data_IF_769753712293
#
_entry.id   IF_769753712293
#
_cell.length_a   1.000
_cell.length_b   1.000
_cell.length_c   1.000
_cell.angle_alpha   90.00
_cell.angle_beta   90.00
_cell.angle_gamma   90.00
#
_symmetry.space_group_name_H-M   'P 1'
#
loop_
_entity.id
_entity.type
_entity.pdbx_description
1 polymer ?
#
# COMPACT_ATOMS: atom_id res chain seq x y z
N UNK A 1 -32.10 -1.12 0.90
CA UNK A 1 -31.38 0.56 -0.04
C UNK A 1 -30.15 0.28 -0.50
N UNK A 2 -29.08 0.21 0.63
CA UNK A 2 -27.52 0.61 0.01
C UNK A 2 -27.22 -0.55 -0.93
N UNK A 3 -27.95 -1.67 -1.33
CA UNK A 3 -27.65 -2.68 -2.38
C UNK A 3 -27.97 -2.21 -3.68
N UNK A 4 -29.26 -1.54 -3.83
CA UNK A 4 -29.87 -0.54 -4.97
C UNK A 4 -28.72 0.62 -5.37
N UNK A 5 -28.93 1.43 -4.24
CA UNK A 5 -27.81 2.41 -4.33
C UNK A 5 -26.14 1.85 -5.07
N UNK A 6 -25.54 0.91 -4.19
CA UNK A 6 -24.55 0.53 -4.56
C UNK A 6 -24.08 0.07 -5.94
N UNK A 7 -25.54 -0.56 -6.96
CA UNK A 7 -25.83 -1.55 -7.95
C UNK A 7 -25.85 -0.37 -8.93
N UNK A 8 -26.83 0.66 -8.92
CA UNK A 8 -26.89 1.60 -9.43
C UNK A 8 -25.97 2.64 -9.64
N UNK A 9 -25.45 3.16 -8.66
CA UNK A 9 -23.79 3.72 -9.12
C UNK A 9 -22.85 3.32 -9.85
N UNK A 10 -22.77 1.72 -9.55
CA UNK A 10 -21.99 1.43 -10.01
C UNK A 10 -22.44 0.71 -11.99
N UNK A 11 -23.47 1.03 -12.04
CA UNK A 11 -23.83 1.40 -13.43
C UNK A 11 -23.30 2.63 -14.13
N UNK A 12 -23.89 3.71 -13.18
CA UNK A 12 -23.39 5.05 -13.84
C UNK A 12 -22.00 4.93 -13.87
N UNK A 13 -20.96 4.76 -12.89
CA UNK A 13 -19.65 5.00 -13.22
C UNK A 13 -18.94 3.63 -14.46
N UNK A 14 -19.70 2.19 -14.86
CA UNK A 14 -19.25 1.89 -15.60
C UNK A 14 -19.65 2.63 -16.60
N UNK A 15 -20.87 3.38 -17.37
CA UNK A 15 -20.81 3.88 -18.72
C UNK A 15 -20.35 5.03 -18.39
N UNK A 16 -19.69 5.72 -17.46
CA UNK A 16 -18.70 6.85 -17.99
C UNK A 16 -17.12 6.19 -18.23
N UNK A 17 -16.81 4.57 -17.53
CA UNK A 17 -15.86 4.43 -17.76
C UNK A 17 -15.80 3.75 -19.67
N UNK A 18 -16.33 3.30 -20.19
CA UNK A 18 -16.78 2.71 -21.59
C UNK A 18 -16.52 4.06 -22.24
N UNK A 19 -17.53 4.78 -22.06
CA UNK A 19 -17.12 6.67 -22.81
C UNK A 19 -15.63 6.93 -22.95
N UNK A 20 -14.75 7.11 -21.81
CA UNK A 20 -13.44 7.25 -21.27
C UNK A 20 -12.93 6.23 -22.27
N UNK A 21 -13.09 4.94 -22.46
CA UNK A 21 -12.35 3.92 -23.23
C UNK A 21 -12.88 4.27 -24.59
N UNK A 22 -13.63 4.74 -24.90
CA UNK A 22 -13.75 5.15 -26.63
C UNK A 22 -13.55 6.40 -26.43
N UNK A 23 -13.38 7.44 -26.24
CA UNK A 23 -12.53 8.33 -25.95
C UNK A 23 -10.94 8.39 -26.11
N UNK A 24 -10.89 7.41 -25.39
CA UNK A 24 -8.99 7.20 -25.40
C UNK A 24 -8.73 6.46 -26.23
N UNK A 25 -9.61 5.60 -26.93
CA UNK A 25 -9.38 5.14 -28.65
C UNK A 25 -8.96 5.70 -29.60
N UNK A 26 -9.99 6.84 -29.68
CA UNK A 26 -9.88 8.15 -30.54
C UNK A 26 -8.59 9.09 -30.55
N UNK A 27 -8.36 8.90 -29.36
CA UNK A 27 -7.39 10.23 -29.41
C UNK A 27 -6.34 9.43 -29.41
N UNK A 28 -5.93 8.61 -28.99
CA UNK A 28 -4.79 7.57 -28.57
C UNK A 28 -4.40 6.73 -30.39
N UNK A 29 -4.76 7.09 -31.34
CA UNK A 29 -4.62 6.53 -32.75
C UNK A 29 -2.90 6.29 -32.96
N UNK A 30 -2.29 7.12 -32.31
CA UNK A 30 -0.68 7.08 -33.11
C UNK A 30 0.67 6.92 -31.94
N UNK A 31 0.18 6.59 -30.63
CA UNK A 31 1.32 6.39 -29.56
C UNK A 31 1.43 5.21 -28.71
N UNK A 32 1.98 4.63 -27.78
CA UNK A 32 2.07 3.47 -27.21
C UNK A 32 1.22 4.34 -26.08
N UNK A 33 0.49 3.21 -26.39
CA UNK A 33 -0.83 2.86 -25.00
C UNK A 33 -0.38 2.36 -23.55
N UNK A 34 -0.36 2.74 -22.35
CA UNK A 34 -0.04 2.55 -21.58
C UNK A 34 -1.20 2.34 -20.32
N UNK A 35 -1.32 1.18 -19.48
CA UNK A 35 -2.57 1.38 -18.87
C UNK A 35 -1.72 1.01 -17.59
N UNK A 36 -2.80 2.01 -16.39
CA UNK A 36 -2.03 2.38 -15.33
C UNK A 36 -3.15 1.82 -14.57
N UNK A 37 -3.22 0.93 -13.35
CA UNK A 37 -3.89 0.68 -12.74
C UNK A 37 -3.58 1.09 -11.06
N UNK A 38 -4.35 2.19 -10.55
CA UNK A 38 -4.29 3.01 -9.38
C UNK A 38 -4.95 2.44 -8.32
N UNK A 39 -4.50 1.88 -7.10
CA UNK A 39 -4.99 1.47 -6.11
C UNK A 39 -5.94 2.75 -4.73
N UNK A 40 -7.27 2.37 -4.44
CA UNK A 40 -7.60 3.16 -3.62
C UNK A 40 -7.01 4.55 -2.80
N UNK A 41 -7.70 5.67 -2.91
CA UNK A 41 -7.97 6.82 -2.46
C UNK A 41 -7.22 7.60 -1.95
N UNK A 42 -6.62 7.47 -0.82
CA UNK A 42 -5.80 8.49 0.10
C UNK A 42 -4.20 7.85 -0.05
N UNK A 43 -4.01 6.63 -0.87
CA UNK A 43 -3.12 6.16 -1.48
C UNK A 43 -2.39 6.50 -3.03
N UNK A 44 -3.65 6.88 -3.74
CA UNK A 44 -3.31 7.29 -4.79
C UNK A 44 -2.48 8.90 -5.21
N UNK A 45 -3.21 9.72 -4.01
CA UNK A 45 -2.28 11.13 -3.87
C UNK A 45 -1.03 10.66 -3.22
N UNK A 46 -0.66 9.62 -2.24
CA UNK A 46 0.68 9.41 -1.75
C UNK A 46 1.38 8.92 -2.09
N UNK A 47 1.52 7.57 -2.63
CA UNK A 47 1.89 6.32 -3.14
C UNK A 47 2.12 6.65 -4.70
N UNK A 48 1.30 7.06 -5.37
CA UNK A 48 0.89 7.17 -6.95
C UNK A 48 1.20 8.53 -7.78
N UNK A 49 1.06 9.93 -6.70
CA UNK A 49 1.64 10.72 -7.02
C UNK A 49 2.94 11.26 -7.44
N UNK A 50 4.17 9.94 -6.81
CA UNK A 50 5.50 10.37 -7.20
C UNK A 50 5.95 9.35 -8.75
N UNK A 51 5.03 8.71 -8.88
CA UNK A 51 4.51 7.63 -10.10
C UNK A 51 4.06 8.64 -11.64
N UNK A 52 2.67 9.23 -11.04
CA UNK A 52 2.02 10.00 -11.90
C UNK A 52 3.42 11.24 -12.32
N UNK A 53 3.67 11.92 -11.21
CA UNK A 53 4.42 13.04 -11.86
C UNK A 53 5.31 12.87 -13.35
N UNK A 54 5.57 11.51 -13.78
CA UNK A 54 6.53 10.85 -14.56
C UNK A 54 5.92 10.40 -15.69
N UNK A 55 4.31 10.07 -15.37
CA UNK A 55 3.69 9.50 -16.67
C UNK A 55 2.82 10.99 -17.20
N UNK A 56 2.68 10.97 -18.42
CA UNK A 56 1.64 11.60 -18.86
C UNK A 56 0.20 11.22 -18.93
N UNK A 57 -0.16 11.42 -17.99
CA UNK A 57 -1.82 11.05 -17.61
C UNK A 57 -2.92 10.60 -18.73
N UNK A 58 -2.62 11.77 -19.62
CA UNK A 58 -3.36 11.72 -21.02
C UNK A 58 -3.29 10.95 -21.94
N UNK A 59 -1.74 10.15 -22.50
CA UNK A 59 -1.50 8.97 -23.15
C UNK A 59 -1.70 7.72 -22.20
N UNK A 60 -2.44 7.74 -20.87
CA UNK A 60 -2.36 6.47 -19.99
C UNK A 60 -4.05 6.46 -20.26
N UNK A 61 -4.18 5.19 -20.56
CA UNK A 61 -5.62 4.50 -19.51
C UNK A 61 -5.52 4.21 -18.15
N UNK A 62 -6.48 5.18 -17.22
CA UNK A 62 -6.10 5.34 -15.58
C UNK A 62 -7.49 3.90 -14.93
N UNK A 63 -6.64 2.81 -15.20
CA UNK A 63 -7.95 1.89 -14.00
C UNK A 63 -7.77 2.33 -12.09
N UNK A 64 -9.00 2.96 -11.79
CA UNK A 64 -9.17 3.18 -10.90
C UNK A 64 -9.69 2.51 -9.79
N UNK A 65 -9.51 1.78 -8.85
CA UNK A 65 -10.11 1.00 -7.46
C UNK A 65 -9.97 2.49 -6.36
N UNK A 66 -11.73 2.46 -6.20
CA UNK A 66 -11.89 3.27 -5.76
C UNK A 66 -13.54 2.60 -5.56
N UNK A 67 -13.97 3.16 -3.95
CA UNK A 67 -15.25 2.30 -3.66
C UNK A 67 -16.03 3.37 -3.01
N UNK A 68 -15.37 4.88 -2.85
CA UNK A 68 -16.22 6.29 -2.34
C UNK A 68 -16.61 6.88 -3.80
N UNK A 69 -17.80 6.48 -4.01
CA UNK A 69 -18.54 7.72 -5.31
C UNK A 69 -18.19 9.21 -5.43
N UNK A 70 -17.92 9.91 -4.06
CA UNK A 70 -17.64 11.18 -3.92
C UNK A 70 -16.26 11.36 -4.43
N UNK A 71 -14.94 10.29 -4.22
CA UNK A 71 -13.98 10.15 -4.21
C UNK A 71 -13.79 10.06 -6.36
N UNK A 72 -14.78 9.39 -6.64
CA UNK A 72 -14.73 9.03 -7.68
C UNK A 72 -15.21 10.03 -8.62
N UNK A 73 -16.23 10.88 -8.19
CA UNK A 73 -16.48 12.23 -8.68
C UNK A 73 -15.10 13.37 -8.74
N UNK A 74 -14.34 13.25 -8.07
CA UNK A 74 -13.30 14.00 -7.59
C UNK A 74 -12.32 13.27 -8.38
N UNK A 75 -11.66 12.23 -8.66
CA UNK A 75 -11.54 11.95 -9.92
C UNK A 75 -11.67 12.00 -11.01
N UNK A 76 -12.63 12.24 -11.57
CA UNK A 76 -13.29 12.35 -13.23
C UNK A 76 -12.49 13.73 -13.32
N UNK A 77 -12.48 14.76 -12.26
CA UNK A 77 -11.95 16.21 -12.77
C UNK A 77 -10.93 15.93 -12.44
N UNK A 78 -10.08 15.06 -12.11
CA UNK A 78 -8.45 15.41 -11.83
C UNK A 78 -7.77 14.39 -12.87
N UNK A 79 -7.98 13.21 -13.37
CA UNK A 79 -7.52 11.91 -14.03
C UNK A 79 -8.15 12.18 -14.85
N UNK A 80 -7.72 12.22 -16.15
CA UNK A 80 -8.18 12.12 -17.88
C UNK A 80 -8.14 10.36 -17.89
N UNK A 81 -9.00 10.44 -18.97
CA UNK A 81 -8.83 8.82 -19.49
C UNK A 81 -9.82 7.53 -18.29
N UNK A 82 -9.84 8.09 -17.13
CA UNK A 82 -10.43 6.91 -16.21
C UNK A 82 -11.40 5.84 -16.39
N UNK A 83 -11.15 5.02 -15.79
CA UNK A 83 -11.72 3.46 -15.66
C UNK A 83 -12.16 3.30 -14.13
N UNK A 84 -13.43 3.18 -13.80
CA UNK A 84 -13.29 3.11 -12.73
C UNK A 84 -13.86 1.59 -12.35
N UNK A 85 -12.58 0.75 -12.18
CA UNK A 85 -12.76 -0.50 -12.06
C UNK A 85 -12.87 -1.33 -10.77
N UNK A 86 -12.80 -0.58 -9.63
CA UNK A 86 -14.04 -1.09 -8.78
C UNK A 86 -15.70 -1.80 -8.88
N UNK A 87 -15.80 -0.90 -9.99
CA UNK A 87 -17.19 -0.46 -9.95
C UNK A 87 -17.78 -1.54 -11.06
N UNK A 88 -16.93 -1.82 -12.29
CA UNK A 88 -17.15 -2.68 -13.00
C UNK A 88 -16.49 -4.24 -12.68
N UNK A 89 -15.90 -4.17 -11.62
CA UNK A 89 -15.63 -5.42 -10.61
C UNK A 89 -16.92 -6.07 -9.91
N UNK A 90 -17.49 -5.14 -9.43
CA UNK A 90 -18.93 -4.81 -8.23
C UNK A 90 -19.74 -5.70 -9.05
N UNK A 91 -20.28 -4.86 -10.43
CA UNK A 91 -21.48 -5.46 -10.98
C UNK A 91 -21.10 -7.11 -11.10
N UNK A 92 -20.16 -7.00 -11.65
CA UNK A 92 -20.11 -8.98 -12.26
C UNK A 92 -19.81 -9.86 -10.96
N UNK A 93 -19.32 -9.11 -10.12
CA UNK A 93 -19.53 -10.33 -9.13
C UNK A 93 -20.72 -9.93 -8.18
N UNK A 94 -21.84 -8.71 -9.05
CA UNK A 94 -23.50 -8.82 -8.18
C UNK A 94 -23.83 -9.67 -9.65
N UNK A 95 -23.73 -10.03 -10.59
CA UNK A 95 -24.11 -10.60 -11.70
C UNK A 95 -23.76 -12.13 -11.56
N UNK A 96 -22.71 -12.62 -10.32
CA UNK A 96 -22.16 -13.78 -10.04
C UNK A 96 -22.71 -14.34 -9.19
N UNK A 97 -23.32 -13.59 -8.13
CA UNK A 97 -23.95 -13.25 -6.71
C UNK A 97 -25.43 -14.13 -7.27
N UNK A 98 -26.14 -13.47 -8.00
CA UNK A 98 -27.70 -14.13 -8.70
C UNK A 98 -27.27 -14.65 -9.48
N UNK A 99 -26.59 -15.55 -10.31
CA UNK A 99 -26.22 -16.61 -10.92
C UNK A 99 -26.69 -16.33 -12.42
N UNK A 100 -25.99 -15.28 -12.85
CA UNK A 100 -26.90 -15.03 -14.04
C UNK A 100 -25.53 -14.68 -14.82
N UNK A 101 -24.03 -14.73 -14.43
CA UNK A 101 -22.72 -15.27 -14.75
C UNK A 101 -22.54 -16.39 -14.31
N UNK A 102 -21.76 -17.40 -14.92
CA UNK A 102 -20.75 -18.24 -13.77
C UNK A 102 -19.47 -17.70 -13.74
N UNK A 103 -18.72 -17.32 -12.38
CA UNK A 103 -17.49 -17.11 -12.68
C UNK A 103 -17.39 -15.42 -12.88
N UNK A 104 -17.48 -14.95 -12.20
CA UNK A 104 -17.16 -13.31 -12.15
C UNK A 104 -15.61 -13.21 -12.52
N UNK A 105 -14.73 -13.78 -11.97
CA UNK A 105 -13.48 -13.36 -12.67
C UNK A 105 -12.96 -14.02 -13.74
N UNK A 106 -13.71 -14.45 -14.33
CA UNK A 106 -13.86 -15.30 -16.14
C UNK A 106 -13.86 -14.10 -16.82
N UNK A 107 -15.12 -13.81 -16.21
CA UNK A 107 -15.57 -12.90 -17.12
C UNK A 107 -14.57 -11.33 -16.81
N UNK A 108 -14.23 -11.16 -15.50
CA UNK A 108 -12.83 -10.21 -15.21
C UNK A 108 -12.13 -10.11 -16.36
N UNK A 109 -11.22 -11.38 -16.79
CA UNK A 109 -10.37 -11.81 -17.45
C UNK A 109 -10.14 -11.57 -18.96
N UNK A 110 -11.46 -11.58 -19.63
CA UNK A 110 -12.12 -11.66 -20.87
C UNK A 110 -12.00 -10.23 -21.24
N UNK A 111 -12.79 -9.03 -19.94
CA UNK A 111 -13.25 -8.13 -20.25
C UNK A 111 -11.80 -7.04 -20.52
N UNK A 112 -10.38 -7.58 -19.68
CA UNK A 112 -9.31 -7.09 -19.91
C UNK A 112 -8.77 -7.40 -21.08
N UNK A 113 -8.91 -8.85 -21.52
CA UNK A 113 -8.21 -8.98 -22.80
C UNK A 113 -8.79 -8.37 -24.03
N UNK A 114 -10.01 -8.72 -23.80
CA UNK A 114 -10.61 -7.57 -24.95
C UNK A 114 -10.19 -5.96 -24.96
N UNK A 115 -9.99 -5.52 -23.71
CA UNK A 115 -9.58 -3.80 -23.71
C UNK A 115 -8.44 -3.89 -24.36
N UNK A 116 -7.62 -5.07 -24.17
CA UNK A 116 -6.19 -4.58 -24.33
C UNK A 116 -6.00 -5.33 -25.50
N UNK A 117 -6.53 -5.94 -26.39
CA UNK A 117 -6.19 -5.80 -27.83
C UNK A 117 -7.50 -4.82 -28.50
N UNK A 118 -8.29 -4.46 -28.13
CA UNK A 118 -9.13 -3.48 -28.43
C UNK A 118 -8.68 -1.84 -28.76
N UNK A 119 -7.74 -1.70 -27.36
CA UNK A 119 -6.33 -0.45 -27.31
C UNK A 119 -5.27 -0.40 -28.10
N UNK A 120 -4.55 -1.90 -27.95
CA UNK A 120 -3.04 -2.05 -29.20
C UNK A 120 -2.94 -2.19 -27.15
N UNK A 121 -2.84 -2.24 -26.19
CA UNK A 121 -2.20 -1.92 -25.11
C UNK A 121 -0.97 -2.46 -25.45
N UNK A 122 0.58 -1.86 -25.07
CA UNK A 122 1.71 -2.36 -25.26
C UNK A 122 2.89 -2.34 -23.82
N UNK A 123 2.16 -1.46 -22.81
CA UNK A 123 2.50 -1.73 -21.52
C UNK A 123 1.78 -1.74 -20.45
N UNK A 124 1.66 -2.18 -19.10
CA UNK A 124 0.91 -2.24 -17.95
C UNK A 124 1.45 -2.10 -17.21
N UNK A 125 1.43 -0.89 -15.97
CA UNK A 125 1.87 -0.72 -14.88
C UNK A 125 0.87 -0.78 -13.75
N UNK A 126 1.20 -1.81 -12.99
CA UNK A 126 0.63 -1.63 -11.25
C UNK A 126 1.41 -1.30 -10.31
N UNK A 127 0.65 -0.31 -9.64
CA UNK A 127 1.30 0.67 -8.38
C UNK A 127 0.71 -0.26 -7.54
N UNK A 128 0.28 -0.88 -8.00
CA UNK A 128 -0.59 -2.26 -6.65
C UNK A 128 -0.02 -3.78 -6.67
N UNK A 129 0.55 -4.03 -5.95
CA UNK A 129 0.69 -5.94 -5.79
C UNK A 129 -0.42 -6.85 -5.62
N UNK A 130 -1.23 -6.19 -4.87
CA UNK A 130 -2.12 -6.78 -3.71
C UNK A 130 -3.33 -7.34 -5.05
N UNK A 131 -4.29 -8.73 -4.94
CA UNK A 131 -5.81 -8.81 -5.23
C UNK A 131 -5.31 -9.11 -6.51
N UNK A 132 -6.40 -8.20 -7.76
CA UNK A 132 -6.12 -9.00 -8.95
C UNK A 132 -5.19 -8.72 -9.66
N UNK A 133 -3.82 -8.51 -9.15
CA UNK A 133 -2.92 -8.66 -9.63
C UNK A 133 -2.38 -9.97 -10.86
N UNK A 134 -3.01 -11.39 -10.35
CA UNK A 134 -2.65 -12.52 -10.72
C UNK A 134 -3.27 -12.02 -12.38
N UNK A 135 -4.64 -11.93 -12.57
CA UNK A 135 -5.45 -11.90 -13.46
C UNK A 135 -5.10 -10.99 -14.56
N UNK A 136 -4.39 -9.62 -13.99
CA UNK A 136 -3.84 -8.84 -14.80
C UNK A 136 -2.36 -9.17 -15.51
N UNK A 137 -1.58 -10.22 -14.53
CA UNK A 137 -0.32 -10.75 -14.74
C UNK A 137 -1.17 -11.92 -15.93
N UNK A 138 -1.62 -12.69 -15.83
CA UNK A 138 -2.63 -13.48 -16.55
C UNK A 138 -2.46 -12.97 -17.94
N UNK A 139 -3.26 -12.22 -18.40
CA UNK A 139 -3.63 -11.37 -19.57
C UNK A 139 -2.86 -10.73 -20.07
N UNK A 140 -1.52 -10.36 -19.21
CA UNK A 140 -0.41 -9.29 -19.94
C UNK A 140 0.31 -10.29 -20.31
N UNK A 141 0.53 -11.89 -19.96
CA UNK A 141 1.32 -12.73 -20.73
C UNK A 141 0.39 -13.40 -21.80
N UNK A 142 -0.97 -13.72 -21.89
CA UNK A 142 -1.30 -14.08 -22.54
C UNK A 142 -1.70 -13.38 -23.82
N UNK A 143 -1.57 -11.73 -23.59
CA UNK A 143 -1.33 -10.33 -24.65
C UNK A 143 0.13 -9.98 -25.25
N UNK A 144 1.05 -10.75 -24.65
CA UNK A 144 2.21 -10.46 -24.77
C UNK A 144 2.41 -8.78 -24.66
N UNK A 145 1.59 -7.97 -23.50
CA UNK A 145 1.84 -6.67 -22.87
C UNK A 145 2.99 -6.36 -22.09
N UNK A 146 3.94 -5.95 -22.28
CA UNK A 146 5.42 -5.34 -21.07
C UNK A 146 4.45 -5.48 -19.68
N UNK A 147 4.97 -6.07 -18.64
CA UNK A 147 4.35 -6.08 -17.59
C UNK A 147 5.00 -5.38 -16.87
N UNK A 148 4.69 -4.25 -15.47
CA UNK A 148 5.76 -3.41 -14.70
C UNK A 148 4.90 -3.26 -13.33
N UNK A 149 5.32 -4.26 -12.28
CA UNK A 149 4.50 -4.33 -11.02
C UNK A 149 5.63 -3.80 -9.49
N UNK A 150 4.65 -3.04 -8.77
CA UNK A 150 5.42 -2.07 -7.86
C UNK A 150 5.03 -2.73 -6.81
N UNK A 151 5.72 -2.75 -5.79
CA UNK A 151 5.53 -2.86 -4.47
C UNK A 151 5.19 -1.81 -3.39
N UNK A 152 3.81 -2.08 -3.40
CA UNK A 152 3.01 -1.32 -2.45
C UNK A 152 3.82 -1.13 -1.00
N UNK A 153 3.46 -2.13 -0.52
CA UNK A 153 3.70 -3.05 0.79
C UNK A 153 4.63 -3.56 1.46
N UNK A 154 5.22 -4.13 2.13
CA UNK A 154 5.80 -5.40 2.95
C UNK A 154 5.36 -6.90 2.44
N UNK A 155 6.38 -7.81 1.39
CA UNK A 155 5.91 -8.76 1.14
C UNK A 155 5.54 -9.85 2.52
N UNK A 156 4.39 -10.73 2.52
CA UNK A 156 4.43 -12.05 3.86
C UNK A 156 4.41 -13.38 2.90
N UNK A 157 4.70 -14.09 3.60
CA UNK A 157 4.36 -15.42 3.34
C UNK A 157 3.41 -15.62 2.69
N UNK A 158 1.92 -15.22 3.35
CA UNK A 158 0.91 -15.54 3.85
C UNK A 158 0.21 -14.70 2.18
N UNK A 159 1.19 -14.36 1.66
CA UNK A 159 0.60 -13.66 0.42
C UNK A 159 0.90 -14.73 -0.98
N UNK A 160 -0.22 -15.31 -1.48
CA UNK A 160 0.30 -16.60 -1.70
C UNK A 160 0.23 -16.24 -3.53
N UNK A 161 -0.20 -15.01 -3.71
CA UNK A 161 -0.34 -14.83 -5.10
C UNK A 161 0.65 -14.30 -5.43
N UNK A 162 1.77 -13.63 -4.68
CA UNK A 162 2.92 -13.28 -5.43
C UNK A 162 3.46 -14.52 -5.74
N UNK A 163 3.76 -15.63 -5.27
CA UNK A 163 4.01 -17.24 -5.95
C UNK A 163 3.68 -17.46 -7.46
N UNK A 164 2.62 -16.78 -7.69
CA UNK A 164 1.98 -17.26 -9.35
C UNK A 164 2.14 -16.10 -9.91
N UNK A 165 2.46 -14.69 -9.81
CA UNK A 165 2.73 -14.05 -10.79
C UNK A 165 3.84 -13.91 -11.21
N UNK A 166 4.49 -13.35 -12.80
CA UNK A 166 5.37 -13.25 -14.05
C UNK A 166 5.40 -12.34 -14.25
N UNK A 167 5.44 -10.66 -14.05
CA UNK A 167 5.90 -9.74 -14.71
C UNK A 167 7.05 -9.62 -15.41
N UNK A 168 7.60 -9.09 -16.31
CA UNK A 168 8.77 -8.73 -16.80
C UNK A 168 9.61 -7.69 -15.78
N UNK A 169 9.11 -7.04 -15.13
CA UNK A 169 9.46 -6.26 -14.50
C UNK A 169 9.02 -6.17 -13.23
N UNK A 170 9.62 -6.14 -11.81
CA UNK A 170 8.97 -6.24 -10.60
C UNK A 170 10.36 -5.04 -9.43
N UNK A 171 9.44 -3.81 -9.09
CA UNK A 171 10.14 -2.74 -8.69
C UNK A 171 9.91 -2.84 -7.19
N UNK A 172 10.98 -3.25 -6.36
CA UNK A 172 10.79 -3.22 -4.90
C UNK A 172 11.93 -2.08 -4.25
N UNK A 173 11.59 -2.40 -3.02
CA UNK A 173 12.25 -0.97 -2.39
C UNK A 173 13.45 -1.07 -1.70
N UNK A 174 13.97 -2.82 -1.77
CA UNK A 174 15.15 -2.69 -1.03
C UNK A 174 15.92 -4.61 -1.94
N UNK A 175 17.02 -4.55 -1.62
CA UNK A 175 17.58 -5.78 -1.73
C UNK A 175 17.17 -6.58 -0.49
N UNK A 176 16.91 -6.40 0.37
CA UNK A 176 16.11 -7.30 1.47
C UNK A 176 14.95 -7.90 1.02
N UNK A 177 13.81 -6.83 0.05
CA UNK A 177 12.73 -7.36 -0.32
C UNK A 177 13.01 -7.88 -1.58
N UNK A 178 13.84 -7.81 -2.43
CA UNK A 178 14.27 -8.34 -3.22
C UNK A 178 14.60 -9.80 -3.33
N UNK A 179 15.29 -9.76 -2.08
CA UNK A 179 15.79 -11.27 -1.54
C UNK A 179 14.72 -12.41 -1.15
N UNK A 180 13.58 -11.59 -0.43
CA UNK A 180 12.37 -11.92 -0.03
C UNK A 180 11.57 -12.40 -1.08
N UNK A 181 11.43 -11.57 -2.12
CA UNK A 181 10.03 -11.81 -3.29
C UNK A 181 10.90 -13.28 -4.01
N UNK A 182 11.90 -13.29 -4.41
CA UNK A 182 12.65 -14.77 -5.01
C UNK A 182 12.31 -15.89 -4.06
N UNK A 183 12.99 -15.29 -2.21
CA UNK A 183 12.43 -16.32 -1.75
C UNK A 183 10.80 -17.18 -1.78
N UNK A 184 9.97 -16.17 -2.05
CA UNK A 184 8.42 -16.47 -2.09
C UNK A 184 8.22 -16.90 -3.99
N UNK A 185 8.87 -16.22 -4.68
CA UNK A 185 8.35 -16.93 -6.43
C UNK A 185 10.10 -16.92 -6.89
N UNK A 186 9.99 -18.35 -7.10
CA UNK A 186 10.61 -19.10 -7.80
C UNK A 186 10.63 -18.85 -9.34
N UNK A 187 9.68 -18.30 -9.45
CA UNK A 187 9.28 -18.43 -11.54
C UNK A 187 9.95 -16.77 -11.98
N UNK A 188 10.62 -16.06 -11.03
CA UNK A 188 10.62 -14.25 -11.46
C UNK A 188 12.41 -14.32 -11.43
N UNK A 189 13.16 -14.17 -12.44
CA UNK A 189 14.41 -14.32 -12.47
C UNK A 189 14.75 -12.79 -11.78
N UNK A 190 16.07 -12.78 -10.95
CA UNK A 190 16.52 -11.86 -10.41
C UNK A 190 16.64 -10.90 -11.09
N UNK A 191 17.09 -11.14 -12.63
CA UNK A 191 17.29 -9.72 -13.13
C UNK A 191 16.18 -8.74 -13.45
N UNK A 192 14.97 -9.65 -13.13
CA UNK A 192 13.73 -9.06 -13.28
C UNK A 192 13.40 -7.90 -12.09
N UNK A 193 14.01 -8.17 -11.25
CA UNK A 193 13.57 -7.45 -10.18
C UNK A 193 14.82 -6.44 -10.01
N UNK A 194 13.99 -5.10 -9.83
CA UNK A 194 14.73 -4.03 -9.73
C UNK A 194 14.78 -3.09 -8.61
N UNK A 195 15.54 -3.01 -8.00
CA UNK A 195 15.41 -2.14 -6.43
C UNK A 195 15.41 -0.82 -6.58
N UNK A 196 14.32 0.05 -6.37
CA UNK A 196 13.87 1.22 -6.24
C UNK A 196 14.02 1.93 -5.31
N UNK A 197 14.05 1.77 -4.19
CA UNK A 197 13.77 2.57 -2.87
C UNK A 197 12.47 2.49 -3.22
N UNK A 198 11.75 3.09 -1.41
CA UNK A 198 10.48 3.37 -1.29
C UNK A 198 10.37 4.87 -0.96
N UNK A 199 9.03 5.62 -2.03
CA UNK A 199 9.30 6.97 -2.68
C UNK A 199 9.06 7.96 -1.86
N UNK A 200 8.16 6.91 -0.23
CA UNK A 200 7.62 7.80 0.68
C UNK A 200 9.17 7.93 1.63
N UNK A 201 9.91 7.51 1.73
CA UNK A 201 11.26 7.30 2.56
C UNK A 201 11.74 8.45 2.08
N UNK A 202 12.37 9.62 2.66
CA UNK A 202 13.06 11.19 2.04
C UNK A 202 13.87 11.04 3.08
N UNK A 203 14.96 11.17 2.27
CA UNK A 203 16.46 11.36 3.46
C UNK A 203 16.19 12.28 4.21
N UNK A 204 16.12 12.66 5.40
CA UNK A 204 16.56 12.81 6.73
C UNK A 204 17.41 12.32 7.96
N UNK A 205 18.49 12.66 8.62
CA UNK A 205 18.64 12.60 9.93
C UNK A 205 17.83 12.56 10.76
N UNK A 206 17.42 12.15 11.90
CA UNK A 206 16.55 12.45 12.71
C UNK A 206 17.49 12.21 13.84
N UNK A 207 17.51 13.57 15.12
CA UNK A 207 17.93 13.36 16.58
C UNK A 207 17.28 12.71 17.72
N UNK A 208 18.21 11.60 17.66
CA UNK A 208 18.17 10.57 18.54
C UNK A 208 17.18 10.52 20.18
N UNK A 209 17.03 11.76 20.33
CA UNK A 209 16.46 11.96 21.76
C UNK A 209 14.97 12.08 21.72
N UNK A 210 14.41 10.92 20.82
CA UNK A 210 13.31 10.76 20.84
C UNK A 210 12.54 10.05 21.78
N UNK A 211 11.11 10.05 22.57
CA UNK A 211 10.83 9.49 23.34
C UNK A 211 9.07 9.07 23.17
N UNK A 212 8.35 9.87 22.71
CA UNK A 212 6.96 9.89 22.69
C UNK A 212 6.60 8.66 22.00
N UNK A 213 5.24 7.73 21.98
CA UNK A 213 5.08 6.68 21.25
C UNK A 213 3.72 7.03 20.59
N UNK A 214 4.04 6.31 19.21
CA UNK A 214 2.49 6.47 18.00
C UNK A 214 2.37 5.18 18.08
N UNK A 215 0.71 5.51 18.05
CA UNK A 215 -0.44 4.09 17.58
C UNK A 215 -0.39 4.29 16.58
N UNK A 216 -0.61 3.20 15.84
CA UNK A 216 -1.21 2.82 14.54
C UNK A 216 -2.21 1.65 14.53
N UNK A 217 -3.22 2.23 14.46
CA UNK A 217 -4.45 1.60 14.60
C UNK A 217 -5.36 0.65 13.35
N UNK A 218 -5.69 -1.10 13.56
CA UNK A 218 -5.87 -1.37 12.09
C UNK A 218 -7.23 -2.14 12.25
N UNK A 219 -7.38 -2.18 13.65
CA UNK A 219 -8.85 -2.60 13.95
C UNK A 219 -9.72 -2.38 15.21
N UNK A 220 -10.77 -2.44 15.17
CA UNK A 220 -11.87 -2.05 16.42
C UNK A 220 -10.99 -3.05 17.59
N UNK A 221 -10.79 -4.01 17.54
CA UNK A 221 -10.61 -5.19 18.99
C UNK A 221 -9.29 -4.81 19.74
N UNK A 222 -8.71 -3.77 18.79
CA UNK A 222 -7.29 -3.27 19.44
C UNK A 222 -7.23 -2.46 20.56
N UNK A 223 -8.15 -1.33 20.50
CA UNK A 223 -8.80 -0.16 20.55
C UNK A 223 -8.05 0.15 22.24
N UNK A 224 -8.93 -0.85 23.29
CA UNK A 224 -8.79 -1.47 24.59
C UNK A 224 -7.80 -1.57 24.93
N UNK A 225 -6.69 -2.61 24.23
CA UNK A 225 -5.47 -2.49 24.53
C UNK A 225 -4.33 -1.63 24.52
N UNK A 226 -4.85 -0.64 23.69
CA UNK A 226 -3.87 1.06 23.70
C UNK A 226 -4.10 1.75 24.68
N UNK A 227 -5.67 1.76 25.39
CA UNK A 227 -6.16 3.03 26.50
C UNK A 227 -5.16 2.35 27.78
N UNK A 228 -5.70 0.83 27.87
CA UNK A 228 -4.76 0.03 28.95
C UNK A 228 -2.88 0.24 29.01
N UNK A 229 -2.45 0.11 28.20
CA UNK A 229 -0.76 0.48 27.88
C UNK A 229 -0.82 1.74 27.82
N UNK A 230 -1.99 2.78 27.70
CA UNK A 230 -1.59 4.12 27.79
C UNK A 230 -1.60 4.61 29.18
N UNK A 231 -2.67 4.17 30.27
CA UNK A 231 -3.36 4.24 31.30
C UNK A 231 -2.13 3.85 32.18
N UNK A 232 -0.89 2.87 31.95
CA UNK A 232 -0.19 1.77 32.68
C UNK A 232 1.19 2.87 33.06
N UNK A 233 1.47 3.78 31.52
CA UNK A 233 2.67 4.01 31.06
C UNK A 233 2.85 5.64 31.27
N UNK A 234 1.20 5.89 31.69
CA UNK A 234 1.16 7.51 31.74
C UNK A 234 2.29 8.52 32.60
N UNK A 235 2.56 7.57 33.44
CA UNK A 235 3.61 8.66 34.47
C UNK A 235 4.97 8.78 33.86
N UNK A 236 5.09 7.94 32.78
CA UNK A 236 6.74 8.25 32.43
C UNK A 236 6.55 9.49 31.17
N UNK A 237 6.78 9.82 30.89
CA UNK A 237 7.38 11.94 30.53
C UNK A 237 6.89 11.46 28.88
N UNK A 238 6.52 10.24 28.50
CA UNK A 238 5.93 9.85 27.26
C UNK A 238 4.22 10.73 26.67
N UNK A 239 4.54 11.42 25.50
CA UNK A 239 3.17 11.59 25.43
C UNK A 239 2.84 10.68 23.86
N UNK A 240 1.34 10.48 23.85
CA UNK A 240 1.02 9.49 23.02
C UNK A 240 0.55 9.75 22.13
N UNK A 241 0.27 9.49 20.55
CA UNK A 241 -0.12 10.22 19.21
C UNK A 241 -0.83 8.42 19.01
N UNK A 242 -1.70 9.12 18.25
CA UNK A 242 -2.51 7.67 17.87
C UNK A 242 -2.93 7.93 16.14
N UNK A 243 -2.67 7.48 15.21
CA UNK A 243 -3.00 7.24 13.79
C UNK A 243 -3.84 6.14 13.17
N UNK A 244 -5.11 6.74 12.43
CA UNK A 244 -5.49 5.66 11.71
C UNK A 244 -4.80 4.92 10.94
N UNK A 245 -5.32 3.67 10.28
CA UNK A 245 -4.82 2.96 9.10
C UNK A 245 -5.78 3.86 8.00
N UNK A 246 -5.44 4.13 6.76
CA UNK A 246 -5.91 5.12 5.80
C UNK A 246 -7.74 3.91 5.53
N UNK A 247 -9.00 4.55 5.40
CA UNK A 247 -10.11 3.78 5.72
C UNK A 247 -10.84 2.81 6.62
N UNK A 248 -9.99 3.10 8.00
CA UNK A 248 -10.57 3.15 9.08
C UNK A 248 -11.20 4.54 9.58
N UNK A 249 -12.46 4.82 10.69
CA UNK A 249 -12.88 5.38 11.28
C UNK A 249 -13.28 5.31 12.84
N UNK A 250 -12.50 5.89 13.47
CA UNK A 250 -12.53 5.34 14.87
C UNK A 250 -14.03 5.99 15.23
N UNK A 251 -14.86 5.29 16.05
CA UNK A 251 -16.42 5.85 16.62
C UNK A 251 -15.81 6.81 17.59
N UNK A 252 -16.74 7.60 17.56
CA UNK A 252 -17.16 8.81 18.97
C UNK A 252 -17.11 8.36 20.18
N UNK A 253 -17.35 7.19 20.81
CA UNK A 253 -16.78 6.34 22.28
C UNK A 253 -15.54 6.77 22.52
N UNK A 254 -14.91 5.99 21.50
CA UNK A 254 -13.34 5.89 21.41
C UNK A 254 -12.45 6.94 21.15
N UNK A 255 -13.27 8.25 20.92
CA UNK A 255 -12.76 9.33 20.56
C UNK A 255 -12.67 10.00 21.51
N UNK A 256 -13.54 10.18 22.67
CA UNK A 256 -13.84 10.96 23.41
C UNK A 256 -13.14 10.30 24.80
N UNK A 257 -12.91 8.64 24.58
CA UNK A 257 -11.88 8.05 25.70
C UNK A 257 -10.13 8.28 25.54
N UNK A 258 -9.97 8.77 24.36
CA UNK A 258 -8.62 9.04 24.16
C UNK A 258 -8.31 9.85 24.53
N UNK A 259 -9.67 11.15 24.27
CA UNK A 259 -9.01 12.65 25.04
C UNK A 259 -9.02 12.53 26.38
N UNK A 260 -10.24 11.73 26.80
CA UNK A 260 -9.78 11.75 28.23
C UNK A 260 -8.59 10.67 29.15
N UNK A 261 -7.64 10.21 28.02
CA UNK A 261 -6.22 9.47 28.25
C UNK A 261 -5.22 10.26 27.77
N UNK A 262 -5.21 11.38 27.28
CA UNK A 262 -4.61 11.95 27.03
C UNK A 262 -3.49 11.35 25.16
N UNK A 263 -4.38 10.88 24.69
CA UNK A 263 -3.65 9.87 23.76
C UNK A 263 -4.42 11.30 22.09
N UNK A 264 -3.17 12.01 21.53
CA UNK A 264 -3.62 12.94 20.49
C UNK A 264 -3.81 12.00 19.22
N UNK A 265 -5.25 12.33 18.68
CA UNK A 265 -5.46 12.17 17.29
C UNK A 265 -4.60 12.88 16.29
N UNK A 266 -3.79 12.28 15.10
CA UNK A 266 -3.02 13.02 13.94
C UNK A 266 -3.31 12.20 12.49
N UNK A 267 -4.41 12.07 12.39
CA UNK A 267 -5.12 11.08 11.24
C UNK A 267 -4.30 11.94 10.15
N UNK A 268 -4.74 13.45 9.85
CA UNK A 268 -4.32 14.00 8.79
C UNK A 268 -2.67 14.30 8.15
N UNK A 269 -2.07 13.91 8.86
CA UNK A 269 -0.64 14.02 8.46
C UNK A 269 -0.10 12.75 8.28
N UNK A 270 0.96 12.76 7.30
CA UNK A 270 1.56 11.39 6.58
C UNK A 270 2.65 10.95 7.80
N UNK A 271 3.23 9.72 7.66
CA UNK A 271 4.05 9.36 8.63
C UNK A 271 5.38 9.97 9.33
N UNK A 272 5.91 10.06 8.33
CA UNK A 272 7.29 11.39 7.92
C UNK A 272 7.13 12.39 8.57
N UNK A 273 6.16 13.35 9.10
CA UNK A 273 5.79 14.54 9.34
C UNK A 273 5.53 14.26 11.15
N UNK A 274 4.71 13.58 11.26
CA UNK A 274 4.56 13.07 12.29
C UNK A 274 5.51 12.64 13.57
N UNK A 275 6.51 12.12 12.67
CA UNK A 275 8.09 11.78 13.40
C UNK A 275 8.67 12.59 13.85
N UNK A 276 8.58 13.37 12.74
CA UNK A 276 9.47 14.90 12.86
C UNK A 276 8.73 15.72 13.93
N UNK A 277 7.49 16.05 13.90
CA UNK A 277 6.69 17.18 14.71
C UNK A 277 6.73 16.61 15.54
N UNK A 278 6.15 15.80 15.93
CA UNK A 278 6.20 15.14 17.35
C UNK A 278 7.00 14.23 18.34
N UNK A 279 8.04 13.91 18.13
CA UNK A 279 9.62 13.56 18.39
C UNK A 279 9.35 12.00 19.08
N UNK A 280 8.57 11.15 17.87
CA UNK A 280 8.30 9.84 18.15
C UNK A 280 9.52 9.17 17.78
N UNK A 281 9.89 8.17 18.93
CA UNK A 281 10.81 7.21 19.03
C UNK A 281 10.39 6.08 18.73
N UNK A 282 9.01 5.08 19.64
CA UNK A 282 8.54 3.99 19.53
C UNK A 282 7.08 4.44 18.31
N UNK A 283 7.10 3.17 17.49
CA UNK A 283 6.05 2.64 16.86
C UNK A 283 5.63 1.43 17.00
N UNK A 284 4.33 1.70 17.65
CA UNK A 284 3.48 0.49 18.17
C UNK A 284 2.57 -0.18 17.21
N UNK A 285 2.49 -1.31 16.96
CA UNK A 285 1.18 -1.64 15.40
C UNK A 285 1.01 -2.91 16.15
N UNK A 286 -0.23 -3.93 15.33
CA UNK A 286 -0.29 -4.89 15.32
C UNK A 286 0.31 -6.03 14.27
N UNK A 287 -0.11 -5.36 12.88
CA UNK A 287 0.23 -6.01 11.38
C UNK A 287 0.51 -4.92 10.31
N UNK A 288 1.18 -3.28 10.78
CA UNK A 288 1.24 -2.81 9.73
C UNK A 288 2.40 -3.02 9.01
N UNK A 289 2.54 -2.55 7.97
CA UNK A 289 3.67 -2.28 7.27
C UNK A 289 4.82 -1.25 7.71
N UNK A 290 4.34 -0.18 8.34
CA UNK A 290 4.87 1.06 9.06
C UNK A 290 5.98 0.60 10.24
N UNK A 291 5.56 -0.80 10.79
CA UNK A 291 6.32 -1.58 11.51
C UNK A 291 8.07 -1.60 10.89
N UNK A 292 8.07 -2.03 9.80
CA UNK A 292 9.38 -2.14 9.19
C UNK A 292 9.51 -0.89 8.75
N UNK A 293 8.96 0.19 8.04
CA UNK A 293 9.23 1.60 7.44
C UNK A 293 9.49 2.60 8.81
N UNK A 294 9.39 2.29 10.01
CA UNK A 294 9.87 2.83 11.19
C UNK A 294 11.10 2.29 11.45
N UNK A 295 11.97 1.77 11.38
CA UNK A 295 13.29 0.94 11.48
C UNK A 295 14.24 2.10 10.13
N UNK A 296 13.97 2.99 9.07
CA UNK A 296 14.15 3.79 8.49
C UNK A 296 13.91 5.41 8.90
N UNK A 297 13.11 5.71 9.75
CA UNK A 297 13.04 6.80 11.10
C UNK A 297 13.89 6.68 12.13
N UNK A 298 14.67 5.18 12.39
CA UNK A 298 15.36 4.85 13.94
C UNK A 298 14.47 4.70 14.63
N UNK A 299 12.79 4.45 14.55
CA UNK A 299 11.96 4.34 15.41
C UNK A 299 12.20 2.74 16.06
N UNK A 300 12.23 2.78 17.33
CA UNK A 300 11.79 1.12 18.27
C UNK A 300 10.36 0.72 17.74
N UNK A 301 10.04 -0.16 16.52
CA UNK A 301 9.21 -0.75 16.22
C UNK A 301 8.22 -2.46 17.27
N UNK A 302 7.59 -2.04 17.84
CA UNK A 302 6.81 -2.75 18.90
C UNK A 302 5.69 -3.56 18.03
N UNK A 303 5.23 -5.14 17.92
CA UNK A 303 4.47 -5.97 17.41
C UNK A 303 3.70 -5.87 18.84
N UNK A 304 2.68 -5.75 19.19
CA UNK A 304 1.66 -6.42 19.92
C UNK A 304 1.19 -7.81 19.28
N UNK A 305 0.70 -8.08 20.11
CA UNK A 305 -0.41 -9.47 19.64
C UNK A 305 -1.74 -9.16 18.81
N UNK A 306 -1.50 -10.03 17.83
CA UNK A 306 -2.74 -9.94 17.00
C UNK A 306 -3.40 -11.11 16.28
N UNK A 307 -4.68 -11.22 16.28
CA UNK A 307 -5.19 -12.52 15.87
C UNK A 307 -5.13 -12.82 14.42
N UNK A 308 -4.51 -11.90 13.31
CA UNK A 308 -4.19 -12.45 12.00
C UNK A 308 -2.57 -12.81 11.82
N UNK A 309 -1.48 -12.20 12.94
CA UNK A 309 -0.15 -12.45 12.97
C UNK A 309 0.47 -12.44 11.89
N UNK A 310 0.06 -11.12 10.73
CA UNK A 310 0.59 -11.27 9.48
C UNK A 310 2.13 -10.51 9.89
N UNK A 311 2.06 -9.92 10.86
CA UNK A 311 3.80 -9.85 10.83
C UNK A 311 5.06 -10.36 11.48
N UNK A 312 4.52 -11.33 11.95
CA UNK A 312 5.14 -12.69 13.08
C UNK A 312 6.01 -13.02 11.78
N UNK A 313 6.54 -12.46 10.81
CA UNK A 313 7.46 -13.11 9.87
C UNK A 313 8.89 -12.30 10.18
N UNK A 314 8.46 -11.02 10.57
CA UNK A 314 9.18 -10.15 10.82
C UNK A 314 9.79 -9.98 12.60
N UNK A 315 9.48 -10.79 13.34
CA UNK A 315 9.70 -11.29 14.38
C UNK A 315 10.55 -11.77 14.48
N UNK A 316 10.42 -12.82 13.71
CA UNK A 316 11.12 -14.39 13.78
C UNK A 316 12.59 -14.02 13.09
N UNK A 317 12.04 -12.98 11.89
CA UNK A 317 13.60 -12.62 11.49
C UNK A 317 13.64 -11.46 12.30
N UNK A 318 13.92 -11.10 13.37
CA UNK A 318 14.34 -10.61 14.60
C UNK A 318 14.29 -9.01 14.10
N UNK A 319 13.82 -8.55 12.66
CA UNK A 319 13.69 -7.10 12.63
C UNK A 319 12.99 -5.76 13.40
N UNK A 320 11.76 -6.77 14.22
CA UNK A 320 10.82 -5.82 14.92
C UNK A 320 10.52 -6.53 16.19
N UNK A 321 10.56 -5.87 17.12
CA UNK A 321 10.46 -6.25 18.80
C UNK A 321 8.70 -6.60 19.24
N UNK A 322 9.04 -8.20 19.81
CA UNK A 322 7.36 -8.44 19.93
C UNK A 322 7.00 -8.40 21.70
N UNK A 323 5.74 -7.85 21.89
CA UNK A 323 5.60 -7.37 22.80
C UNK A 323 4.11 -8.17 23.15
N UNK A 324 3.74 -9.30 24.06
CA UNK A 324 2.23 -9.71 23.60
C UNK A 324 2.09 -9.13 25.65
N UNK A 325 3.03 -9.01 26.47
CA UNK A 325 2.09 -8.74 27.51
C UNK A 325 3.00 -7.49 27.90
N UNK A 326 2.54 -7.01 29.17
CA UNK A 326 3.50 -5.37 29.33
C UNK A 326 4.39 -5.38 30.07
N UNK A 327 4.88 -6.50 30.47
CA UNK A 327 6.48 -6.65 31.34
C UNK A 327 7.31 -6.85 30.14
N UNK A 328 6.93 -7.31 28.71
CA UNK A 328 7.49 -7.13 27.41
C UNK A 328 7.90 -5.74 27.16
N UNK A 329 6.56 -4.77 27.15
CA UNK A 329 6.81 -3.29 26.90
C UNK A 329 7.61 -2.57 27.85
N UNK A 330 7.49 -3.05 29.15
CA UNK A 330 8.24 -2.18 30.25
C UNK A 330 10.23 -2.73 30.14
N UNK A 331 10.45 -3.95 29.87
CA UNK A 331 11.80 -4.14 29.48
C UNK A 331 12.41 -3.47 28.34
N UNK A 332 11.08 -3.37 27.44
CA UNK A 332 11.67 -2.01 25.94
C UNK A 332 12.09 -0.84 26.20
N UNK A 333 11.76 -0.46 26.98
CA UNK A 333 10.94 1.17 27.64
C UNK A 333 12.43 1.08 28.73
N UNK A 334 12.94 -0.22 29.13
CA UNK A 334 13.70 0.30 30.12
C UNK A 334 15.44 -0.02 29.52
N UNK A 335 15.38 -0.91 28.74
CA UNK A 335 16.32 -0.84 28.15
C UNK A 335 16.58 -0.28 26.71
N UNK A 336 16.29 1.07 26.74
CA UNK A 336 16.62 2.17 25.18
C UNK A 336 18.04 1.81 24.29
N UNK A 337 19.04 1.61 25.15
CA UNK A 337 20.12 1.80 24.38
C UNK A 337 20.65 0.11 23.58
N UNK A 338 20.11 -0.70 24.44
CA UNK A 338 20.05 -1.73 23.65
C UNK A 338 19.41 -2.15 22.71
N UNK A 339 17.94 -1.76 22.05
CA UNK A 339 17.16 -1.72 21.66
C UNK A 339 17.66 -0.93 20.26
N UNK A 340 18.03 0.52 20.35
CA UNK A 340 18.54 1.35 19.73
C UNK A 340 19.99 1.25 18.78
N UNK A 341 20.55 0.48 19.51
CA UNK A 341 21.91 -0.51 18.39
C UNK A 341 20.89 -1.33 17.82
N UNK A 342 19.74 -2.29 18.47
CA UNK A 342 19.61 -3.38 17.16
C UNK A 342 18.83 -2.42 16.04
N UNK A 343 17.81 -1.58 16.59
CA UNK A 343 17.22 -0.46 15.48
C UNK A 343 18.42 -0.13 14.53
N UNK A 344 19.43 0.22 14.63
CA UNK A 344 20.52 0.98 13.71
C UNK A 344 20.94 -0.45 12.77
N UNK A 345 21.08 -1.81 13.47
CA UNK A 345 21.13 -2.95 12.92
C UNK A 345 20.49 -3.20 11.53
N UNK A 346 19.19 -3.33 12.14
CA UNK A 346 17.87 -3.64 11.42
C UNK A 346 18.11 -2.82 10.68
N UNK A 347 17.82 -1.24 10.43
CA UNK A 347 17.81 -0.15 9.39
C UNK A 347 18.61 -0.76 8.13
N UNK A 348 20.09 -1.12 8.66
CA UNK A 348 21.42 -1.17 7.84
C UNK A 348 20.67 -2.10 6.68
N UNK A 349 20.03 -3.79 7.25
CA UNK A 349 19.60 -5.13 6.90
C UNK A 349 19.02 -4.77 6.13
N UNK A 350 17.38 -3.68 5.75
CA UNK A 350 16.51 -3.36 5.45
C UNK A 350 16.55 -2.45 4.29
N UNK A 351 17.23 -1.47 4.81
CA UNK A 351 17.11 -0.13 4.15
C UNK A 351 18.58 -0.06 3.62
N UNK A 352 19.15 -0.89 3.70
CA UNK A 352 21.12 -0.45 3.03
C UNK A 352 20.75 0.46 1.43
N UNK A 353 21.96 1.51 2.01
CA UNK A 353 22.55 2.24 0.91
C UNK A 353 22.31 2.72 -0.29
N UNK A 354 21.07 2.02 -1.19
CA UNK A 354 20.85 2.70 -2.37
C UNK A 354 19.22 3.34 -2.60
N UNK A 355 18.54 3.89 -1.41
CA UNK A 355 17.05 4.46 -1.56
C UNK A 355 17.74 5.77 -2.44
N UNK A 356 17.29 5.61 -3.82
CA UNK A 356 18.34 6.40 -4.40
C UNK A 356 16.91 6.71 -5.30
N UNK A 357 17.50 8.70 -4.82
CA UNK A 357 16.91 9.79 -6.25
C UNK A 357 17.61 9.44 -7.48
N UNK A 358 18.56 8.18 -7.95
CA UNK A 358 19.13 7.94 -8.90
C UNK A 358 18.32 6.32 -9.63
N UNK A 359 17.41 5.81 -8.80
CA UNK A 359 16.48 4.95 -9.15
C UNK A 359 15.70 5.16 -9.84
N UNK A 360 15.13 6.88 -9.69
CA UNK A 360 13.76 7.12 -10.29
C UNK A 360 14.56 7.62 -11.48
N UNK A 361 15.69 8.36 -11.64
CA UNK A 361 15.74 8.57 -13.54
C UNK A 361 16.28 7.06 -14.21
N UNK A 362 16.75 6.01 -13.64
CA UNK A 362 17.14 5.05 -14.34
C UNK A 362 15.47 3.98 -14.78
N UNK A 363 14.05 4.06 -13.71
CA UNK A 363 12.98 3.71 -13.86
C UNK A 363 12.04 4.33 -15.05
N UNK A 364 12.58 5.45 -14.89
CA UNK A 364 11.83 6.23 -16.14
C UNK A 364 12.50 6.18 -17.76
N UNK A 365 14.00 6.20 -17.63
CA UNK A 365 14.62 5.56 -18.98
C UNK A 365 14.39 4.45 -18.89
N UNK A 366 14.29 3.81 -18.53
CA UNK A 366 14.99 1.92 -18.64
C UNK A 366 13.23 1.37 -18.97
N UNK A 367 12.03 2.14 -17.99
CA UNK A 367 10.68 1.46 -18.63
C UNK A 367 9.54 2.61 -19.49
N UNK A 368 10.12 3.59 -19.37
CA UNK A 368 9.50 4.73 -20.82
C UNK A 368 10.10 5.10 -21.71
N UNK A 369 11.41 4.61 -22.19
CA UNK A 369 12.13 5.43 -23.02
C UNK A 369 12.22 4.36 -23.97
N UNK A 370 11.38 3.28 -24.52
CA UNK A 370 11.17 2.49 -25.43
C UNK A 370 9.81 2.02 -26.11
#
# INVERSE_FOLDING_TARGET
MLIIYNFLSSIFFSIISVINILIYKYKAYQKATYFIYLNDNTEIENRSIHYLKYIKLNQTLNFVRSNSDLLNLKLIMKIPNIVFFSKIEYLMKFFDKIKFIKNSNVLLEKFLEFIFSYLNIKKFLSIDDYRLIEIFDKVCQKKKVFSIFYMHGRFSTSQKFLAKIKPNIYLVWSEYFKNKLLKINNKIDSKQIIVTGNPNLKKKIFNNKKTNILFIYEDNMNLKRIIDITKKFKDKKNKFYFKNKPGYIISNKYFLTFNKNNIKIIDHMNFRDIVIKYNIGFLIAFDSTMLIESLYYNLIPIKLLSKKNISQDLVNEKLIFKADKDEDLLKIFNNLKKYKKKVLVNKKKVWENKLGLISRKLLLNKTFSN
#
